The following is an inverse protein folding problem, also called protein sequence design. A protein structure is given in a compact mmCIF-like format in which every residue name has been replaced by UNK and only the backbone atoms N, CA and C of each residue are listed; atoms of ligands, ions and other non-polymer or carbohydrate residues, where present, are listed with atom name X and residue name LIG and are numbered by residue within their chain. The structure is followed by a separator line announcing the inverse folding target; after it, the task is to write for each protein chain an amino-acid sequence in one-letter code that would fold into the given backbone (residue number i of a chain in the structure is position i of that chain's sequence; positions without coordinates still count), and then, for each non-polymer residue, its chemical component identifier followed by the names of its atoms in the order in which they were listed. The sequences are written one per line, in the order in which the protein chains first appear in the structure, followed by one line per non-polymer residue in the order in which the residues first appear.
data_IF_302986819749
#
_entry.id   IF_302986819749
#
_cell.length_a   1.000
_cell.length_b   1.000
_cell.length_c   1.000
_cell.angle_alpha   90.00
_cell.angle_beta   90.00
_cell.angle_gamma   90.00
#
_symmetry.space_group_name_H-M   'P 1'
#
loop_
_entity.id
_entity.type
_entity.pdbx_description
1 polymer ?
#
# COMPACT_ATOMS: atom_id res chain seq x y z
N UNK A 1 53.38 -15.28 -33.22
CA UNK A 1 52.13 -14.87 -32.92
C UNK A 1 51.38 -15.77 -32.21
N UNK A 2 50.63 -15.61 -31.28
CA UNK A 2 49.31 -16.26 -30.11
C UNK A 2 49.50 -15.49 -28.59
N UNK A 3 49.09 -14.16 -28.35
CA UNK A 3 48.81 -14.16 -27.03
C UNK A 3 47.19 -13.82 -27.20
N UNK A 4 46.73 -14.49 -27.76
CA UNK A 4 44.84 -13.82 -28.37
C UNK A 4 44.07 -14.89 -27.88
N UNK A 5 44.57 -16.37 -27.31
CA UNK A 5 44.04 -17.33 -26.77
C UNK A 5 43.04 -17.03 -25.73
N UNK A 6 45.12 -17.07 -24.60
CA UNK A 6 44.85 -16.61 -23.57
C UNK A 6 43.71 -15.53 -22.74
N UNK A 7 43.76 -14.55 -23.69
CA UNK A 7 42.53 -13.12 -23.18
C UNK A 7 41.48 -13.75 -23.52
N UNK A 8 40.90 -14.23 -24.30
CA UNK A 8 40.17 -14.89 -24.86
C UNK A 8 38.98 -15.24 -23.97
N UNK A 9 40.02 -16.47 -23.51
CA UNK A 9 39.46 -17.18 -22.31
C UNK A 9 39.48 -16.57 -20.65
N UNK A 10 40.43 -15.71 -20.36
CA UNK A 10 40.32 -14.80 -19.43
C UNK A 10 38.83 -13.88 -19.22
N UNK A 11 38.66 -13.95 -20.46
CA UNK A 11 37.25 -12.79 -21.03
C UNK A 11 35.74 -14.06 -20.59
N UNK A 12 35.74 -14.93 -21.53
CA UNK A 12 34.99 -15.59 -21.14
C UNK A 12 34.84 -16.16 -20.00
N UNK A 13 35.75 -16.38 -18.96
CA UNK A 13 35.41 -17.03 -17.57
C UNK A 13 34.62 -15.93 -16.65
N UNK A 14 35.48 -14.73 -17.16
CA UNK A 14 35.16 -13.41 -16.24
C UNK A 14 33.68 -13.08 -16.79
N UNK A 15 33.33 -13.57 -17.91
CA UNK A 15 31.72 -13.38 -17.93
C UNK A 15 30.71 -14.43 -17.89
N UNK A 16 31.35 -15.61 -17.42
CA UNK A 16 30.90 -16.80 -17.13
C UNK A 16 30.09 -16.76 -15.78
N UNK A 17 31.65 -16.13 -14.98
CA UNK A 17 31.54 -15.65 -13.12
C UNK A 17 30.17 -14.49 -13.25
N UNK A 18 30.51 -13.16 -13.81
CA UNK A 18 29.30 -12.31 -14.07
C UNK A 18 28.02 -13.09 -14.14
N UNK A 19 28.15 -14.08 -15.20
CA UNK A 19 26.23 -14.83 -15.38
C UNK A 19 25.99 -15.52 -14.14
N UNK A 20 26.90 -16.15 -13.16
CA UNK A 20 26.38 -16.72 -12.37
C UNK A 20 25.92 -16.20 -11.14
N UNK A 21 26.36 -15.08 -10.84
CA UNK A 21 26.38 -13.99 -9.92
C UNK A 21 24.47 -13.65 -9.48
N UNK A 22 23.42 -13.76 -10.74
CA UNK A 22 22.35 -12.89 -10.50
C UNK A 22 20.94 -13.58 -10.32
N UNK A 23 21.53 -14.74 -9.79
CA UNK A 23 20.22 -15.83 -9.78
C UNK A 23 20.01 -16.07 -8.05
N UNK A 24 20.35 -15.52 -7.19
CA UNK A 24 20.16 -15.55 -6.00
C UNK A 24 18.42 -15.58 -5.17
N UNK A 25 18.35 -16.73 -4.81
CA UNK A 25 17.06 -17.55 -4.84
C UNK A 25 16.63 -16.40 -3.35
N UNK A 26 15.34 -15.49 -3.06
CA UNK A 26 15.12 -14.74 -1.72
C UNK A 26 14.44 -15.95 -0.88
N UNK A 27 14.98 -16.40 0.27
CA UNK A 27 14.16 -16.86 1.43
C UNK A 27 14.03 -15.75 1.89
N UNK A 28 13.13 -15.81 2.71
CA UNK A 28 12.59 -14.68 3.67
C UNK A 28 13.21 -14.93 5.00
N UNK A 29 13.25 -16.01 5.68
CA UNK A 29 14.52 -16.30 6.94
C UNK A 29 15.87 -15.47 6.51
N UNK A 30 16.53 -15.57 5.25
CA UNK A 30 17.83 -14.92 5.49
C UNK A 30 17.65 -13.67 5.33
N UNK A 31 16.86 -12.76 5.12
CA UNK A 31 16.71 -11.26 4.93
C UNK A 31 16.95 -10.53 5.96
N UNK A 32 17.55 -9.48 6.10
CA UNK A 32 17.73 -8.75 7.66
C UNK A 32 16.82 -7.77 7.86
N UNK A 33 16.01 -7.50 8.36
CA UNK A 33 15.31 -5.77 9.13
C UNK A 33 15.53 -4.77 8.50
N UNK A 34 16.08 -4.83 7.86
CA UNK A 34 15.74 -3.66 6.50
C UNK A 34 15.41 -3.75 4.88
N UNK A 35 15.81 -5.34 5.06
CA UNK A 35 14.95 -5.90 3.70
C UNK A 35 14.13 -6.68 3.75
N UNK A 36 13.52 -7.10 4.88
CA UNK A 36 12.65 -7.99 5.16
C UNK A 36 10.54 -7.80 4.78
N UNK A 37 10.58 -6.15 5.31
CA UNK A 37 9.40 -6.35 5.17
C UNK A 37 9.52 -5.66 3.41
N UNK A 38 7.78 -5.75 3.20
CA UNK A 38 7.34 -5.93 1.70
C UNK A 38 8.54 -6.80 0.61
N UNK A 39 9.12 -7.99 1.12
CA UNK A 39 9.88 -8.71 0.35
C UNK A 39 9.28 -9.69 -0.27
N UNK A 40 9.39 -10.40 -1.29
CA UNK A 40 8.67 -11.58 -1.45
C UNK A 40 9.62 -12.99 -2.17
N UNK A 41 9.81 -13.74 -1.47
CA UNK A 41 10.62 -15.26 -1.15
C UNK A 41 10.25 -15.79 -2.71
N UNK A 42 11.41 -16.78 -3.64
CA UNK A 42 11.46 -16.89 -4.95
C UNK A 42 10.07 -18.04 -4.87
N UNK A 43 9.71 -18.56 -3.94
CA UNK A 43 8.37 -18.81 -3.77
C UNK A 43 6.86 -18.73 -3.75
N UNK A 44 7.00 -17.42 -4.00
CA UNK A 44 6.01 -16.23 -4.04
C UNK A 44 5.66 -16.10 -2.95
N UNK A 45 5.68 -15.93 -1.76
CA UNK A 45 5.47 -15.97 -0.41
C UNK A 45 6.08 -14.62 -0.02
N UNK A 46 5.17 -13.79 0.65
CA UNK A 46 5.20 -12.62 1.18
C UNK A 46 5.97 -12.79 2.12
N UNK A 47 7.01 -11.83 2.61
CA UNK A 47 8.14 -11.93 3.71
C UNK A 47 7.42 -10.88 4.66
N UNK A 48 7.67 -11.31 6.34
CA UNK A 48 7.07 -10.43 7.00
C UNK A 48 8.27 -10.66 8.46
N UNK A 49 8.18 -9.16 9.05
CA UNK A 49 9.36 -8.63 10.21
C UNK A 49 8.66 -8.98 11.24
N UNK A 50 9.17 -10.13 12.35
CA UNK A 50 8.05 -10.12 13.53
C UNK A 50 9.36 -9.72 14.65
N UNK A 51 9.13 -9.30 15.67
CA UNK A 51 9.63 -8.98 16.41
C UNK A 51 9.68 -9.38 17.78
N UNK A 52 10.49 -9.79 18.60
CA UNK A 52 10.59 -10.24 19.96
C UNK A 52 11.46 -9.85 21.06
N UNK A 53 11.11 -9.64 22.10
CA UNK A 53 12.07 -9.06 23.36
C UNK A 53 12.92 -9.93 24.05
N UNK A 54 14.29 -9.77 23.64
CA UNK A 54 14.61 -10.84 24.75
C UNK A 54 14.59 -10.94 25.78
N UNK A 55 15.10 -11.51 27.06
CA UNK A 55 15.06 -12.34 28.36
C UNK A 55 15.87 -10.63 28.94
N UNK A 56 16.72 -9.97 28.12
CA UNK A 56 17.35 -8.83 28.27
C UNK A 56 16.57 -7.61 28.08
N UNK A 57 15.96 -7.24 27.55
CA UNK A 57 14.71 -6.43 27.51
C UNK A 57 15.12 -6.01 25.80
N UNK A 58 15.71 -6.65 25.54
CA UNK A 58 16.44 -6.01 24.09
C UNK A 58 15.64 -6.44 22.77
N UNK A 59 15.38 -5.64 21.74
CA UNK A 59 14.42 -5.57 20.60
C UNK A 59 15.47 -6.95 19.30
N UNK A 60 14.79 -7.84 19.36
CA UNK A 60 15.18 -8.48 18.38
C UNK A 60 13.91 -8.78 17.22
N UNK A 61 14.85 -8.74 15.77
CA UNK A 61 13.90 -9.36 14.61
C UNK A 61 14.00 -10.14 13.91
N UNK A 62 13.22 -10.92 13.30
CA UNK A 62 13.42 -11.98 13.07
C UNK A 62 12.63 -11.63 11.36
N UNK A 63 12.97 -12.42 10.31
CA UNK A 63 12.07 -12.08 8.80
C UNK A 63 11.96 -13.51 8.65
N UNK A 64 10.24 -13.66 7.93
CA UNK A 64 9.56 -15.21 8.10
C UNK A 64 8.86 -14.90 7.18
N UNK A 65 8.83 -16.35 6.30
CA UNK A 65 7.36 -16.69 5.31
C UNK A 65 6.60 -16.50 6.34
N UNK A 66 5.69 -15.63 5.00
CA UNK A 66 4.38 -15.28 5.52
C UNK A 66 3.27 -16.50 4.24
N UNK A 67 1.77 -16.57 4.98
CA UNK A 67 1.57 -17.32 4.20
C UNK A 67 0.51 -16.69 3.04
N UNK A 68 0.79 -15.38 2.87
CA UNK A 68 0.43 -14.69 1.74
C UNK A 68 0.91 -15.18 0.96
N UNK A 69 0.52 -15.52 -0.37
CA UNK A 69 0.74 -14.99 -1.78
C UNK A 69 0.70 -13.59 -2.33
N UNK A 70 2.44 -13.48 -3.09
CA UNK A 70 1.67 -12.56 -4.15
C UNK A 70 1.51 -13.26 -5.36
N UNK A 71 0.29 -12.18 -6.09
CA UNK A 71 -0.61 -12.47 -7.19
C UNK A 71 1.06 -13.26 -8.85
N UNK A 72 1.59 -12.23 -9.15
CA UNK A 72 2.61 -12.30 -9.91
C UNK A 72 4.33 -12.19 -9.70
N UNK A 73 4.38 -11.68 -8.43
CA UNK A 73 5.33 -11.25 -8.20
C UNK A 73 6.37 -12.41 -7.52
N UNK A 74 7.49 -12.42 -7.86
CA UNK A 74 8.65 -13.80 -7.31
C UNK A 74 9.79 -12.83 -6.76
N UNK A 75 10.46 -13.16 -5.74
CA UNK A 75 11.94 -12.86 -5.92
C UNK A 75 11.93 -11.29 -5.82
N UNK A 76 11.28 -10.77 -5.38
CA UNK A 76 11.36 -9.09 -5.08
C UNK A 76 11.66 -8.88 -3.78
N UNK A 77 12.37 -7.62 -3.69
CA UNK A 77 12.16 -6.55 -2.59
C UNK A 77 12.21 -5.59 -3.01
N UNK A 78 10.75 -4.52 -2.65
CA UNK A 78 10.62 -3.71 -2.87
C UNK A 78 11.53 -1.80 -2.20
N UNK A 79 12.16 -1.06 -2.83
CA UNK A 79 13.11 -0.68 -3.08
C UNK A 79 12.52 0.99 -1.23
N UNK A 80 13.88 1.59 -0.70
CA UNK A 80 13.22 2.19 -0.23
C UNK A 80 12.71 3.47 -0.82
N UNK A 81 12.82 3.70 -1.52
CA UNK A 81 12.12 5.10 -2.39
C UNK A 81 11.06 4.74 -2.49
N UNK A 82 10.36 3.64 -3.06
CA UNK A 82 9.11 3.09 -2.81
C UNK A 82 8.34 2.94 -1.26
N UNK A 83 8.95 2.45 -0.34
CA UNK A 83 8.56 2.33 0.75
C UNK A 83 8.08 4.00 1.53
N UNK A 84 8.97 4.70 1.25
CA UNK A 84 8.68 6.24 1.51
C UNK A 84 7.60 6.60 0.84
N UNK A 85 7.33 6.79 -0.99
CA UNK A 85 6.02 7.26 -1.44
C UNK A 85 5.09 6.67 -0.82
N UNK A 86 5.08 5.39 -0.62
CA UNK A 86 3.94 5.04 -0.13
C UNK A 86 3.21 5.44 0.69
N UNK A 87 4.21 5.93 1.83
CA UNK A 87 4.15 6.11 3.24
C UNK A 87 4.35 5.41 4.37
N UNK A 88 5.00 4.35 4.14
CA UNK A 88 5.64 2.93 4.47
C UNK A 88 6.62 3.39 5.08
N UNK A 89 6.87 2.30 6.54
CA UNK A 89 8.35 1.89 6.88
C UNK A 89 8.50 0.39 7.56
N UNK A 90 9.77 0.09 6.77
CA UNK A 90 10.52 -1.46 6.79
C UNK A 90 10.23 -1.55 8.45
N UNK A 91 10.19 -1.32 9.51
CA UNK A 91 10.04 -1.62 10.92
C UNK A 91 8.65 -1.69 11.28
N UNK A 92 8.09 -1.32 10.47
CA UNK A 92 6.35 -1.47 10.89
C UNK A 92 6.53 -2.86 10.83
N UNK A 93 5.52 -3.98 11.69
CA UNK A 93 4.95 -4.78 12.47
C UNK A 93 3.54 -5.48 12.36
N UNK A 94 3.47 -6.20 11.21
CA UNK A 94 2.41 -6.69 10.57
C UNK A 94 1.67 -5.32 9.92
N UNK A 95 0.47 -5.49 9.13
CA UNK A 95 -0.05 -4.69 7.97
C UNK A 95 -1.02 -4.72 9.11
N UNK A 96 -1.41 -3.05 9.40
CA UNK A 96 -2.96 -2.11 9.83
C UNK A 96 -3.91 -1.87 8.58
N UNK A 97 -4.64 -2.86 8.39
CA UNK A 97 -5.73 -2.40 7.60
C UNK A 97 -6.74 -0.84 7.73
N UNK A 98 -6.95 -0.50 9.12
CA UNK A 98 -7.24 0.90 9.28
C UNK A 98 -6.53 1.86 9.15
N UNK A 99 -5.33 1.72 8.33
CA UNK A 99 -4.44 2.87 7.69
C UNK A 99 -5.03 2.97 6.46
N UNK A 100 -5.57 2.04 5.76
CA UNK A 100 -6.95 2.49 4.77
C UNK A 100 -7.50 3.88 4.56
N UNK A 101 -8.25 3.87 5.96
CA UNK A 101 -9.26 4.25 6.29
C UNK A 101 -8.19 6.36 6.54
N UNK A 102 -7.09 6.09 6.86
CA UNK A 102 -6.47 7.93 7.64
C UNK A 102 -6.72 8.46 5.84
N UNK A 103 -6.36 9.48 5.59
CA UNK A 103 -6.48 10.78 4.74
C UNK A 103 -5.17 10.36 4.15
N UNK A 104 -4.72 10.61 5.11
CA UNK A 104 -2.83 10.91 4.77
C UNK A 104 -2.22 9.85 4.20
N UNK A 105 -2.44 8.73 4.76
CA UNK A 105 -1.79 7.39 4.49
C UNK A 105 -2.50 7.22 2.78
N UNK A 106 -4.06 7.26 2.73
CA UNK A 106 -4.50 7.15 0.96
C UNK A 106 -4.51 7.86 0.35
N UNK A 107 -3.41 9.18 0.67
CA UNK A 107 -3.57 10.12 -0.36
C UNK A 107 -1.98 9.66 -0.96
N UNK A 108 -1.20 8.91 0.28
CA UNK A 108 0.54 8.58 -0.44
C UNK A 108 0.78 6.86 -1.07
N UNK A 109 -0.34 6.58 -0.76
CA UNK A 109 -0.79 4.99 -1.39
C UNK A 109 -1.23 5.04 -2.81
N UNK A 110 -2.52 6.30 -3.02
CA UNK A 110 -2.50 7.17 -4.08
C UNK A 110 -1.63 7.96 -4.78
N UNK A 111 -0.79 8.03 -4.36
CA UNK A 111 0.33 8.68 -5.04
C UNK A 111 0.99 8.42 -6.46
N UNK A 112 1.38 8.49 -7.63
CA UNK A 112 1.53 8.50 -8.27
C UNK A 112 3.05 7.86 -8.86
N UNK A 113 3.79 8.26 -7.43
CA UNK A 113 5.17 7.91 -7.33
C UNK A 113 5.03 6.25 -6.04
N UNK A 114 3.72 6.19 -5.59
CA UNK A 114 3.72 4.96 -5.23
C UNK A 114 2.97 3.63 -6.04
N UNK A 115 1.63 4.39 -6.21
CA UNK A 115 0.57 3.62 -7.18
C UNK A 115 1.39 2.79 -8.57
N UNK A 116 1.72 3.67 -9.18
CA UNK A 116 2.29 3.43 -10.63
C UNK A 116 3.62 2.67 -10.48
N UNK A 117 4.68 2.77 -9.58
CA UNK A 117 6.31 2.35 -9.69
C UNK A 117 6.28 1.31 -8.11
N UNK A 118 5.60 1.06 -7.19
CA UNK A 118 5.40 0.18 -6.36
C UNK A 118 4.69 -1.23 -6.40
N UNK A 119 5.12 -2.05 -7.20
CA UNK A 119 4.03 -3.33 -7.33
C UNK A 119 3.57 -4.03 -6.58
N UNK A 120 4.57 -4.42 -5.70
CA UNK A 120 4.56 -5.52 -4.55
C UNK A 120 3.68 -4.69 -3.44
N UNK A 121 3.80 -3.66 -3.13
CA UNK A 121 2.87 -2.51 -2.24
C UNK A 121 1.38 -2.23 -2.61
N UNK A 122 1.31 -2.05 -3.93
CA UNK A 122 0.16 -2.01 -4.29
C UNK A 122 -1.06 -3.52 -4.56
N UNK A 123 -0.36 -4.08 -4.99
CA UNK A 123 -0.62 -5.66 -5.02
C UNK A 123 -1.17 -6.09 -3.53
N UNK A 124 -0.19 -5.73 -2.36
CA UNK A 124 -0.63 -5.85 -1.28
C UNK A 124 -2.17 -5.30 -0.62
N UNK A 125 -2.26 -4.17 -1.06
CA UNK A 125 -3.16 -3.21 -0.69
C UNK A 125 -4.25 -2.93 -1.17
N UNK A 126 -4.29 -3.27 -2.59
CA UNK A 126 -5.42 -4.00 -3.84
C UNK A 126 -6.03 -4.95 -2.75
N UNK A 127 -4.90 -6.04 -3.19
CA UNK A 127 -5.74 -7.57 -2.13
C UNK A 127 -6.43 -7.29 -0.75
N UNK A 128 -5.71 -6.07 0.54
CA UNK A 128 -6.47 -6.23 1.21
C UNK A 128 -7.78 -4.77 1.40
N UNK A 129 -7.89 -4.30 0.05
CA UNK A 129 -8.58 -3.46 0.56
C UNK A 129 -9.87 -4.14 -0.11
N UNK A 130 -9.52 -4.92 -1.10
CA UNK A 130 -10.66 -6.26 -1.16
C UNK A 130 -11.31 -6.99 -0.32
N UNK A 131 -10.17 -7.24 0.38
CA UNK A 131 -10.96 -8.17 1.36
C UNK A 131 -11.72 -7.40 2.52
N UNK A 132 -11.73 -5.92 2.34
CA UNK A 132 -12.87 -5.42 3.16
C UNK A 132 -14.21 -4.47 2.35
N UNK A 133 -14.04 -4.88 1.22
CA UNK A 133 -14.93 -4.82 0.52
C UNK A 133 -15.22 -3.63 -0.41
N UNK A 134 -13.47 -2.67 -0.36
CA UNK A 134 -12.90 -1.30 -1.13
C UNK A 134 -12.29 -1.73 -2.46
N UNK A 135 -12.99 -1.32 -3.48
CA UNK A 135 -12.15 -1.47 -4.69
C UNK A 135 -10.73 -0.21 -4.84
N UNK A 136 -9.82 -0.60 -4.49
CA UNK A 136 -8.92 0.53 -4.16
C UNK A 136 -8.48 1.25 -5.49
N UNK A 137 -8.44 0.85 -6.86
CA UNK A 137 -8.53 2.09 -7.74
C UNK A 137 -9.86 3.30 -7.53
N UNK A 138 -11.04 2.74 -7.39
CA UNK A 138 -11.80 3.72 -7.28
C UNK A 138 -11.55 4.80 -5.81
N UNK A 139 -10.82 3.78 -4.63
CA UNK A 139 -10.84 4.90 -3.63
C UNK A 139 -9.52 5.70 -3.85
N UNK A 140 -8.36 5.57 -4.98
CA UNK A 140 -7.60 6.38 -5.51
C UNK A 140 -8.22 7.89 -6.48
N UNK A 141 -9.06 6.86 -7.26
CA UNK A 141 -10.10 7.87 -8.33
C UNK A 141 -10.84 9.35 -7.27
N UNK A 142 -10.85 8.87 -6.11
CA UNK A 142 -11.94 9.49 -5.32
C UNK A 142 -11.10 10.55 -4.35
N UNK A 143 -9.86 10.30 -4.24
CA UNK A 143 -9.02 11.29 -3.51
C UNK A 143 -8.35 12.39 -4.33
N UNK A 144 -7.67 11.48 -5.62
CA UNK A 144 -7.91 12.81 -6.38
C UNK A 144 -8.80 13.96 -6.65
N UNK A 145 -10.22 13.96 -6.78
CA UNK A 145 -11.32 14.79 -6.64
C UNK A 145 -11.37 15.40 -5.09
N UNK A 146 -11.40 14.65 -4.06
CA UNK A 146 -10.33 15.34 -2.66
C UNK A 146 -9.43 16.32 -2.45
N UNK A 147 -8.28 15.75 -2.91
CA UNK A 147 -7.28 16.67 -3.19
C UNK A 147 -7.44 17.99 -3.88
N UNK A 148 -7.96 17.77 -5.35
CA UNK A 148 -8.40 19.15 -5.89
C UNK A 148 -9.22 20.24 -5.37
N UNK A 149 -9.98 19.40 -4.80
CA UNK A 149 -11.11 20.45 -3.46
C UNK A 149 -10.36 21.10 -2.23
N UNK A 150 -9.34 19.95 -1.72
CA UNK A 150 -8.83 20.47 -0.59
C UNK A 150 -7.97 22.28 -1.04
N UNK A 151 -7.21 21.52 -2.63
CA UNK A 151 -6.66 22.46 -3.03
C UNK A 151 -7.10 24.02 -3.26
N UNK A 152 -7.81 23.99 -3.67
CA UNK A 152 -8.96 25.14 -4.08
C UNK A 152 -9.52 25.84 -2.30
N UNK A 153 -9.93 25.26 -1.43
CA UNK A 153 -10.32 25.68 -0.19
C UNK A 153 -8.86 26.40 -0.16
N UNK A 154 -8.11 25.63 0.40
CA UNK A 154 -6.80 26.44 0.79
C UNK A 154 -5.86 27.46 0.35
N UNK A 155 -6.35 27.66 -0.90
CA UNK A 155 -6.12 28.72 -2.29
C UNK A 155 -6.92 30.01 -2.02
N UNK A 156 -8.37 29.88 -1.31
CA UNK A 156 -9.01 30.41 -0.98
C UNK A 156 -8.77 31.00 0.60
N UNK A 157 -8.14 30.40 1.28
CA UNK A 157 -7.53 30.67 2.95
C UNK A 157 -6.72 31.27 2.72
N UNK A 158 -5.60 31.47 1.84
CA UNK A 158 -4.47 32.39 1.99
C UNK A 158 -4.76 33.75 1.69
N UNK A 159 -5.77 34.33 2.34
CA UNK A 159 -6.13 35.70 1.81
C UNK A 159 -4.72 36.70 2.08
N UNK A 160 -4.11 37.05 0.79
CA UNK A 160 -3.02 37.97 0.91
C UNK A 160 -4.19 39.68 1.17
N UNK A 161 -4.69 39.84 2.37
CA UNK A 161 -4.78 41.17 2.12
C UNK A 161 -4.23 42.44 1.91
N UNK A 162 -4.37 43.08 1.05
CA UNK A 162 -4.04 44.27 0.64
C UNK A 162 -4.97 45.05 1.67
N UNK A 163 -4.25 46.28 2.32
CA UNK A 163 -5.07 46.95 3.80
C UNK A 163 -5.65 48.11 2.92
N UNK A 164 -7.38 47.63 2.54
CA UNK A 164 -8.03 48.43 2.03
C UNK A 164 -9.19 48.64 2.79
N UNK A 165 -9.56 49.79 3.14
CA UNK A 165 -10.35 50.15 4.33
C UNK A 165 -12.14 49.70 4.46
N UNK A 166 -12.30 49.68 6.04
CA UNK A 166 -13.52 48.96 6.74
C UNK A 166 -14.41 49.55 6.23
N UNK A 167 -15.64 49.64 5.27
CA UNK A 167 -17.05 50.07 5.88
C UNK A 167 -17.80 48.78 6.12
N UNK A 168 -18.90 48.88 7.47
CA UNK A 168 -19.51 47.67 7.68
C UNK A 168 -20.70 47.90 6.55
N UNK A 169 -20.95 46.99 5.56
CA UNK A 169 -22.46 46.85 4.93
C UNK A 169 -23.10 46.06 6.11
N UNK A 170 -24.16 46.22 6.67
CA UNK A 170 -25.36 45.74 7.23
C UNK A 170 -26.01 44.93 5.98
N UNK A 171 -25.49 43.76 5.79
CA UNK A 171 -27.29 43.29 5.27
C UNK A 171 -27.73 42.20 6.43
N UNK A 172 -29.02 42.88 6.17
CA UNK A 172 -30.44 42.51 6.77
C UNK A 172 -30.89 41.71 5.49
N UNK A 173 -30.01 40.01 5.77
CA UNK A 173 -31.54 39.04 5.21
C UNK A 173 -32.24 38.69 6.21
N UNK A 174 -33.30 38.25 5.62
CA UNK A 174 -34.46 38.20 6.87
C UNK A 174 -34.38 36.46 6.04
N UNK A 175 -34.91 35.32 7.28
CA UNK A 175 -35.00 33.92 7.12
C UNK A 175 -36.13 33.64 6.13
N UNK A 176 -35.89 32.95 4.87
CA UNK A 176 -36.52 32.02 4.41
C UNK A 176 -36.98 30.37 5.27
N UNK A 177 -38.32 30.32 4.62
CA UNK A 177 -38.21 29.22 4.92
C UNK A 177 -38.07 27.86 4.54
N UNK A 178 -37.93 27.14 5.33
CA UNK A 178 -36.82 25.90 5.04
C UNK A 178 -37.74 25.16 5.11
N UNK A 179 -38.21 24.51 4.16
CA UNK A 179 -39.42 23.27 4.06
C UNK A 179 -38.69 21.72 4.12
N UNK A 180 -39.06 21.51 4.85
CA UNK A 180 -38.49 19.95 5.01
C UNK A 180 -38.32 18.78 3.53
N UNK A 181 -37.59 18.41 3.05
CA UNK A 181 -37.35 17.42 2.08
C UNK A 181 -37.38 16.02 2.63
N UNK A 182 -38.70 15.72 2.61
CA UNK A 182 -39.05 14.20 2.58
C UNK A 182 -38.24 12.94 2.17
N UNK A 183 -37.28 12.57 2.14
CA UNK A 183 -36.69 11.51 1.39
C UNK A 183 -37.78 10.38 1.96
N UNK A 184 -38.54 9.91 1.15
CA UNK A 184 -38.78 8.35 0.98
C UNK A 184 -37.94 7.87 0.35
N UNK A 185 -37.03 7.12 0.99
CA UNK A 185 -36.16 5.55 0.93
C UNK A 185 -37.37 4.68 1.12
N UNK A 186 -37.95 3.75 -0.24
CA UNK A 186 -38.39 2.27 -0.26
C UNK A 186 -37.40 1.92 0.37
N UNK A 187 -37.34 0.89 1.09
CA UNK A 187 -36.68 -0.38 1.06
C UNK A 187 -36.76 -1.52 0.34
N UNK A 188 -35.97 -1.51 -0.78
CA UNK A 188 -35.10 -2.69 -1.67
C UNK A 188 -35.73 -4.18 -0.47
N UNK A 189 -36.55 -4.77 -1.44
CA UNK A 189 -36.76 -6.18 -1.10
C UNK A 189 -36.15 -7.33 -0.45
N UNK A 190 -35.85 -7.27 0.74
CA UNK A 190 -34.71 -8.68 1.34
C UNK A 190 -35.30 -9.99 0.60
N UNK A 191 -35.07 -10.60 -0.36
CA UNK A 191 -35.01 -12.11 -0.79
C UNK A 191 -34.47 -13.06 0.89
N UNK A 192 -35.04 -14.01 1.03
CA UNK A 192 -34.57 -14.93 2.16
C UNK A 192 -33.71 -15.63 1.39
N UNK A 193 -32.00 -15.65 1.71
CA UNK A 193 -31.19 -16.67 0.95
C UNK A 193 -31.46 -17.74 1.48
N UNK A 194 -31.98 -19.13 1.20
CA UNK A 194 -31.98 -20.44 1.27
C UNK A 194 -30.72 -20.92 1.69
N UNK A 195 -30.52 -21.18 3.33
CA UNK A 195 -29.36 -21.62 3.42
C UNK A 195 -29.27 -23.32 3.31
N UNK A 196 -28.98 -24.17 2.47
CA UNK A 196 -28.73 -25.57 2.66
C UNK A 196 -27.92 -25.75 3.21
N UNK A 197 -28.22 -26.61 4.43
CA UNK A 197 -27.71 -27.72 5.41
C UNK A 197 -26.65 -28.57 4.83
N UNK A 198 -25.71 -28.34 4.14
CA UNK A 198 -24.80 -29.35 3.87
C UNK A 198 -24.59 -30.33 5.47
N UNK A 199 -24.99 -31.88 5.56
CA UNK A 199 -24.89 -32.46 6.44
C UNK A 199 -23.46 -32.66 7.10
N UNK A 200 -22.68 -32.38 8.01
CA UNK A 200 -21.40 -32.97 8.56
C UNK A 200 -21.46 -34.22 8.70
N UNK A 201 -20.07 -34.52 7.94
CA UNK A 201 -19.51 -35.78 7.71
C UNK A 201 -18.61 -36.18 8.88
N UNK A 202 -18.93 -37.39 9.45
CA UNK A 202 -18.65 -38.14 10.99
C UNK A 202 -17.40 -38.29 10.34
N UNK A 203 -16.21 -38.31 11.69
CA UNK A 203 -15.28 -38.77 11.68
C UNK A 203 -15.10 -40.38 12.37
N UNK A 204 -14.67 -40.93 11.27
CA UNK A 204 -14.23 -42.79 11.81
C UNK A 204 -13.11 -42.93 10.40
#
# INVERSE_FOLDING_TARGET
MAPSLNILSVMAIALAICVQGTLGEIACEHLDQDTCAYAISSAGKRCVLEKRVKRTGEEAYTCRTSEIEADRLRNWIETDECIKACGLDRKSLGISTDSLLESSFAQQLCSPQCYDSCPNVVDLYFNLAAAEGVFLPKLCEAQEGSARRGLMADIKSSGFVAPGQLHPVKYTVAPAPIKPVKYTVAPAPVEPLKYTVVPAMSPY
#
